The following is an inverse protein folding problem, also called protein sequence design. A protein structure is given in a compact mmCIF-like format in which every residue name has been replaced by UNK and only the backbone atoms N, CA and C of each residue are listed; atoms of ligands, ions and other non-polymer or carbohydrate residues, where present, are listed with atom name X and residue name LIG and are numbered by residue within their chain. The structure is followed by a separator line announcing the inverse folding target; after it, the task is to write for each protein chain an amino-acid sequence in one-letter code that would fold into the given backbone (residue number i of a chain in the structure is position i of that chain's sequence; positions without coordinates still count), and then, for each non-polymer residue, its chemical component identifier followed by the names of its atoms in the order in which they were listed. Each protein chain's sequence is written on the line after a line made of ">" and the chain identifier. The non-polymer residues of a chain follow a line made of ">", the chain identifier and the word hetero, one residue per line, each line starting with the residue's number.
data_IF_532680627831
#
_entry.id   IF_532680627831
#
_cell.length_a   1.000
_cell.length_b   1.000
_cell.length_c   1.000
_cell.angle_alpha   90.00
_cell.angle_beta   90.00
_cell.angle_gamma   90.00
#
_symmetry.space_group_name_H-M   'P 1'
#
loop_
_entity.id
_entity.type
_entity.pdbx_description
1 polymer ?
#
# COMPACT_ATOMS: atom_id res chain seq x y z
N UNK A 1 1.38 -59.38 6.89
CA UNK A 1 0.81 -58.22 5.80
C UNK A 1 1.11 -56.99 6.10
N UNK A 2 1.65 -56.43 5.82
CA UNK A 2 2.28 -54.59 5.70
C UNK A 2 1.60 -54.19 4.74
N UNK A 3 0.86 -53.07 5.23
CA UNK A 3 -0.01 -51.89 4.39
C UNK A 3 0.64 -50.65 4.28
N UNK A 4 1.23 -50.39 3.55
CA UNK A 4 1.69 -49.09 3.38
C UNK A 4 1.22 -48.26 2.30
N UNK A 5 0.80 -46.65 3.30
CA UNK A 5 1.56 -45.62 2.54
C UNK A 5 -0.22 -45.06 1.65
N UNK A 6 -0.27 -43.59 1.55
CA UNK A 6 -0.39 -42.45 0.70
C UNK A 6 -1.44 -41.62 1.74
N UNK A 7 -0.43 -40.81 2.10
CA UNK A 7 -0.88 -39.55 2.64
C UNK A 7 -0.16 -38.43 1.33
N UNK A 8 -1.45 -37.68 1.01
CA UNK A 8 -1.52 -36.72 0.10
C UNK A 8 -1.40 -35.18 0.89
N UNK A 9 0.02 -34.69 0.49
CA UNK A 9 0.40 -33.34 0.97
C UNK A 9 -0.31 -32.37 0.11
N UNK A 10 -0.91 -31.43 0.35
CA UNK A 10 -1.96 -30.63 0.27
C UNK A 10 -0.77 -29.20 0.51
N UNK A 11 0.39 -29.04 -0.83
CA UNK A 11 1.06 -28.06 -1.28
C UNK A 11 -0.08 -26.95 -1.64
N UNK A 12 -0.26 -25.92 -0.71
CA UNK A 12 -0.83 -24.52 -0.73
C UNK A 12 0.01 -23.67 -1.56
N UNK A 13 -0.64 -23.34 -2.64
CA UNK A 13 0.26 -22.75 -3.68
C UNK A 13 0.60 -21.40 -2.97
N UNK A 14 2.11 -21.26 -2.72
CA UNK A 14 3.10 -19.97 -2.41
C UNK A 14 2.84 -19.12 -3.54
N UNK A 15 2.42 -19.44 -5.04
CA UNK A 15 2.54 -18.73 -6.25
C UNK A 15 1.30 -17.72 -6.29
N UNK A 16 0.37 -18.02 -5.85
CA UNK A 16 -0.47 -17.04 -5.83
C UNK A 16 -0.49 -15.59 -5.28
N UNK A 17 -0.02 -15.20 -3.84
CA UNK A 17 0.81 -14.73 -3.05
C UNK A 17 1.30 -13.73 -4.09
N UNK A 18 2.64 -13.99 -4.27
CA UNK A 18 3.58 -13.32 -5.10
C UNK A 18 2.80 -12.68 -6.29
N UNK A 19 1.88 -13.23 -7.15
CA UNK A 19 0.98 -12.33 -8.26
C UNK A 19 0.32 -11.05 -7.74
N UNK A 20 -0.36 -11.13 -6.63
CA UNK A 20 -1.34 -10.14 -5.69
C UNK A 20 -0.35 -9.45 -5.55
N UNK A 21 0.76 -9.31 -4.84
CA UNK A 21 1.57 -8.15 -4.45
C UNK A 21 2.10 -7.44 -5.60
N UNK A 22 2.47 -8.02 -6.92
CA UNK A 22 2.82 -7.49 -7.89
C UNK A 22 1.58 -6.36 -8.47
N UNK A 23 0.23 -6.48 -7.92
CA UNK A 23 -0.66 -5.54 -8.97
C UNK A 23 -1.11 -4.66 -7.80
N UNK A 24 -0.83 -4.71 -6.87
CA UNK A 24 -0.73 -3.14 -5.84
C UNK A 24 0.19 -2.81 -5.90
N UNK A 25 1.51 -3.28 -6.19
CA UNK A 25 2.95 -2.30 -6.51
C UNK A 25 3.00 -1.57 -7.73
N UNK A 26 2.21 -1.63 -8.51
CA UNK A 26 1.56 -0.90 -10.02
C UNK A 26 1.49 0.72 -9.48
N UNK A 27 0.27 0.69 -8.50
CA UNK A 27 -0.17 2.21 -8.08
C UNK A 27 1.29 3.13 -6.77
N UNK A 28 1.93 2.19 -6.42
CA UNK A 28 2.90 2.94 -5.04
C UNK A 28 4.44 3.75 -6.33
N UNK A 29 4.51 3.27 -7.37
CA UNK A 29 5.88 3.20 -7.76
C UNK A 29 5.79 4.87 -8.52
N UNK A 30 4.83 5.46 -8.31
CA UNK A 30 4.75 7.05 -8.67
C UNK A 30 4.91 7.54 -7.71
N UNK A 31 4.77 7.89 -6.75
CA UNK A 31 4.94 9.26 -5.75
C UNK A 31 6.31 9.12 -5.08
N UNK A 32 7.54 8.06 -5.45
CA UNK A 32 9.32 8.00 -5.32
C UNK A 32 8.86 7.92 -3.82
N UNK A 33 7.41 7.47 -3.14
CA UNK A 33 7.14 5.93 -2.31
C UNK A 33 7.40 5.13 -2.94
N UNK A 34 7.98 4.29 -2.53
CA UNK A 34 8.35 2.86 -3.08
C UNK A 34 6.84 1.77 -3.00
N UNK A 35 7.07 1.25 -4.13
CA UNK A 35 6.27 -0.46 -3.93
C UNK A 35 6.46 -0.80 -2.89
N UNK A 36 7.10 -0.45 -1.99
CA UNK A 36 7.39 -1.12 -0.67
C UNK A 36 6.57 -0.25 -0.02
N UNK A 37 6.14 1.48 0.24
CA UNK A 37 5.46 1.81 1.69
C UNK A 37 3.81 1.67 1.60
N UNK A 38 3.30 1.42 0.10
CA UNK A 38 1.80 0.61 -0.45
C UNK A 38 1.70 -0.80 0.42
N UNK A 39 2.84 -1.63 -0.43
CA UNK A 39 2.66 -2.98 0.50
C UNK A 39 2.52 -3.06 1.91
N UNK A 40 3.47 -2.36 2.48
CA UNK A 40 3.46 -2.00 3.93
C UNK A 40 1.99 -2.20 4.19
N UNK A 41 1.28 -1.33 3.67
CA UNK A 41 -0.01 -0.83 4.61
C UNK A 41 -1.19 -1.58 4.52
N UNK A 42 -0.89 -2.78 3.40
CA UNK A 42 -1.55 -3.96 3.21
C UNK A 42 -1.47 -5.24 3.76
N UNK A 43 -0.09 -5.53 3.79
CA UNK A 43 0.71 -6.72 4.35
C UNK A 43 0.84 -6.53 5.98
N UNK A 44 1.20 -5.73 6.67
CA UNK A 44 1.08 -5.17 7.74
C UNK A 44 2.60 -4.99 8.06
N UNK A 45 3.24 -3.99 9.12
CA UNK A 45 4.49 -3.24 9.46
C UNK A 45 4.63 -2.80 10.84
N UNK A 46 5.87 -2.67 11.01
CA UNK A 46 6.23 -2.48 12.16
C UNK A 46 6.47 -0.85 12.63
N UNK A 47 6.49 -0.73 13.88
CA UNK A 47 6.74 0.27 14.33
C UNK A 47 7.73 0.17 15.48
N UNK A 48 8.59 0.75 15.91
CA UNK A 48 9.53 0.92 17.15
C UNK A 48 9.09 2.61 17.75
N UNK A 49 8.78 2.04 18.86
CA UNK A 49 8.24 3.09 19.86
C UNK A 49 9.23 3.13 20.95
N UNK A 50 9.69 4.46 21.43
CA UNK A 50 10.82 4.99 22.54
C UNK A 50 10.24 6.22 22.92
N UNK A 51 9.93 5.87 24.38
CA UNK A 51 9.48 7.02 25.36
C UNK A 51 8.48 7.52 24.35
N UNK A 52 8.82 9.40 23.89
CA UNK A 52 7.87 9.78 22.92
C UNK A 52 8.04 9.80 22.11
N UNK A 53 9.14 8.83 20.91
CA UNK A 53 9.47 8.89 19.73
C UNK A 53 8.70 7.80 18.95
N UNK A 54 8.25 7.51 17.84
CA UNK A 54 7.98 6.39 16.89
C UNK A 54 8.80 6.48 15.80
N UNK A 55 9.35 5.46 15.58
CA UNK A 55 10.57 5.32 14.10
C UNK A 55 10.23 4.24 13.36
N UNK A 56 10.10 4.09 12.35
CA UNK A 56 9.67 3.27 11.23
C UNK A 56 8.84 4.24 9.95
N UNK A 57 8.03 3.31 9.00
CA UNK A 57 7.55 1.54 9.00
C UNK A 57 8.67 0.90 8.50
N UNK A 58 8.79 -0.59 9.51
CA UNK A 58 9.85 -1.66 9.29
C UNK A 58 8.65 -2.65 8.50
N UNK A 59 9.15 -3.05 7.46
CA UNK A 59 8.07 -4.05 6.77
C UNK A 59 8.50 -5.41 7.68
N UNK A 60 10.28 -5.71 7.86
CA UNK A 60 10.35 -7.10 8.80
C UNK A 60 10.86 -6.93 9.76
N UNK A 61 10.37 -7.98 11.02
CA UNK A 61 10.62 -7.94 12.23
C UNK A 61 11.94 -7.92 13.00
N UNK A 62 12.48 -8.49 12.04
CA UNK A 62 14.51 -8.26 12.29
C UNK A 62 15.38 -6.92 12.56
N UNK A 63 14.57 -6.05 11.31
CA UNK A 63 14.68 -4.77 11.18
C UNK A 63 14.18 -3.99 12.56
N UNK A 64 13.19 -3.70 12.80
CA UNK A 64 12.27 -3.46 13.82
C UNK A 64 13.16 -3.54 15.15
N UNK A 65 13.77 -5.16 15.08
CA UNK A 65 14.71 -5.90 16.55
C UNK A 65 15.70 -4.64 16.36
N UNK A 66 16.50 -4.83 15.15
CA UNK A 66 17.77 -4.05 15.17
C UNK A 66 17.59 -2.18 15.23
N UNK A 67 16.80 -1.97 15.45
CA UNK A 67 16.20 -0.67 15.26
C UNK A 67 16.06 -0.35 16.98
N UNK A 68 14.96 -1.41 17.69
CA UNK A 68 14.98 -1.32 19.03
C UNK A 68 16.34 -1.62 19.52
N UNK A 69 17.16 -2.29 19.53
CA UNK A 69 18.38 -2.58 20.11
C UNK A 69 19.38 -1.39 20.01
N UNK A 70 18.93 -0.54 19.31
CA UNK A 70 19.70 1.11 19.47
C UNK A 70 19.77 1.99 20.83
N UNK A 71 17.97 1.61 21.04
CA UNK A 71 17.98 2.46 22.53
C UNK A 71 18.10 1.11 23.89
N UNK A 72 19.06 1.81 24.19
CA UNK A 72 19.95 1.51 25.81
C UNK A 72 18.78 2.05 27.05
N UNK A 73 17.98 2.86 26.86
CA UNK A 73 17.39 3.33 28.17
C UNK A 73 16.15 3.46 27.92
N UNK A 74 15.22 4.35 28.70
CA UNK A 74 13.78 4.59 28.09
C UNK A 74 13.04 3.35 28.24
N UNK A 75 11.60 3.64 27.97
CA UNK A 75 10.34 3.21 27.73
C UNK A 75 10.97 2.52 26.02
N UNK A 76 10.13 1.24 26.01
CA UNK A 76 10.40 0.69 24.39
C UNK A 76 10.07 -0.49 23.61
N UNK A 77 9.03 -0.43 22.85
CA UNK A 77 8.42 -1.54 22.18
C UNK A 77 8.86 -1.60 20.92
N UNK A 78 8.35 -2.63 20.08
CA UNK A 78 8.18 -3.08 18.80
C UNK A 78 6.19 -2.81 19.27
N UNK A 79 5.37 -2.48 17.88
CA UNK A 79 4.16 -2.41 17.83
C UNK A 79 4.07 -2.59 16.09
N UNK A 80 3.18 -3.79 16.05
CA UNK A 80 2.43 -4.65 14.99
C UNK A 80 1.90 -3.65 14.55
N UNK A 81 1.53 -3.09 13.12
CA UNK A 81 0.08 -2.12 12.72
C UNK A 81 -0.29 -3.68 11.43
N UNK A 82 -1.36 -3.66 11.47
CA UNK A 82 -1.50 -4.50 10.39
C UNK A 82 -3.42 -3.76 9.73
N UNK A 83 -3.51 -3.86 8.43
CA UNK A 83 -4.32 -3.00 7.20
C UNK A 83 -4.48 -1.91 7.82
N UNK A 84 -3.50 -0.59 8.43
CA UNK A 84 -3.46 0.31 9.02
C UNK A 84 -3.74 0.79 10.14
N UNK A 85 -3.96 -0.61 11.09
CA UNK A 85 -4.51 -0.38 12.77
C UNK A 85 -3.38 -1.36 13.74
N UNK A 86 -2.91 -0.43 14.17
CA UNK A 86 -2.06 -0.57 15.79
C UNK A 86 -2.64 -2.01 16.47
N UNK A 87 -1.85 -3.24 16.31
CA UNK A 87 -2.36 -4.30 17.36
C UNK A 87 -2.24 -4.03 19.00
N UNK A 88 -3.83 -4.15 19.01
CA UNK A 88 -3.70 -4.00 20.51
C UNK A 88 -3.01 -4.47 21.73
N UNK A 89 -2.27 -6.00 21.45
CA UNK A 89 -1.72 -6.88 22.28
C UNK A 89 -0.24 -6.17 22.22
N UNK A 90 0.33 -5.75 22.76
CA UNK A 90 1.72 -5.13 22.35
C UNK A 90 3.10 -6.58 23.16
N UNK A 91 2.82 -7.77 23.86
CA UNK A 91 3.31 -8.50 24.53
C UNK A 91 3.53 -9.70 23.05
N UNK A 92 2.38 -9.78 22.32
CA UNK A 92 2.95 -10.79 21.67
C UNK A 92 3.41 -9.46 20.13
N UNK A 93 4.08 -9.69 19.05
CA UNK A 93 4.14 -8.95 17.94
C UNK A 93 5.00 -10.39 16.83
N UNK A 94 4.05 -10.42 15.85
CA UNK A 94 4.20 -11.29 14.60
C UNK A 94 3.99 -12.92 15.35
N UNK A 95 3.26 -12.88 16.46
CA UNK A 95 3.35 -14.57 17.38
C UNK A 95 4.97 -14.74 18.31
N UNK A 96 5.55 -13.96 18.30
CA UNK A 96 6.42 -13.74 19.40
C UNK A 96 6.34 -13.08 20.84
N UNK A 97 6.61 -13.58 21.82
CA UNK A 97 6.58 -12.71 22.87
C UNK A 97 7.41 -11.35 22.63
N UNK A 98 7.15 -10.03 23.35
CA UNK A 98 8.36 -9.15 23.06
C UNK A 98 8.98 -9.05 24.49
N UNK A 99 10.20 -10.36 24.49
CA UNK A 99 11.21 -10.20 25.83
C UNK A 99 12.44 -10.45 24.96
N UNK A 100 13.28 -10.51 25.77
CA UNK A 100 14.77 -10.55 25.97
C UNK A 100 15.06 -12.06 25.23
N UNK A 101 14.65 -13.28 25.33
CA UNK A 101 14.84 -14.70 24.83
C UNK A 101 13.91 -14.76 23.65
N UNK A 102 13.46 -13.77 22.82
CA UNK A 102 13.18 -13.64 21.65
C UNK A 102 14.16 -12.55 20.90
N UNK A 103 14.95 -12.14 21.24
CA UNK A 103 15.48 -10.81 20.98
C UNK A 103 14.92 -9.46 21.07
N UNK A 104 14.07 -9.30 21.70
CA UNK A 104 13.62 -8.01 21.86
C UNK A 104 14.16 -7.36 23.06
N UNK A 105 14.60 -6.15 23.09
CA UNK A 105 15.02 -4.97 23.81
C UNK A 105 13.98 -3.94 24.13
N UNK A 106 12.95 -4.78 24.39
CA UNK A 106 11.62 -3.51 25.07
C UNK A 106 12.01 -4.05 26.69
N UNK A 107 11.30 -2.45 26.84
CA UNK A 107 11.29 -2.39 27.96
C UNK A 107 9.87 -1.27 28.28
N UNK A 108 9.10 -1.42 29.44
CA UNK A 108 7.85 -0.57 29.88
C UNK A 108 7.59 -0.78 31.40
N UNK A 109 7.44 0.50 31.70
CA UNK A 109 7.07 0.46 33.39
C UNK A 109 5.89 0.02 34.05
N UNK A 110 4.64 -0.10 33.14
CA UNK A 110 3.44 -1.00 33.84
C UNK A 110 2.55 -0.69 32.20
N UNK A 111 1.65 -1.00 32.80
CA UNK A 111 0.41 -1.43 31.74
C UNK A 111 0.11 0.73 31.42
N UNK A 112 -0.06 1.47 32.45
CA UNK A 112 -0.14 2.45 31.35
C UNK A 112 0.99 3.87 30.70
N UNK A 113 2.29 2.62 30.60
CA UNK A 113 3.12 3.12 29.87
C UNK A 113 2.80 2.07 28.72
N UNK A 114 2.58 1.05 28.56
CA UNK A 114 2.16 0.15 27.04
C UNK A 114 1.19 0.92 26.56
N UNK A 115 0.28 1.03 26.98
CA UNK A 115 -0.68 2.01 26.79
C UNK A 115 -0.61 3.18 25.90
N UNK A 116 0.19 4.37 26.42
CA UNK A 116 0.49 5.49 26.02
C UNK A 116 1.45 4.94 24.72
N UNK A 117 2.31 3.78 24.81
CA UNK A 117 3.52 3.69 23.58
C UNK A 117 2.02 3.15 22.82
N UNK A 118 1.18 2.62 23.11
CA UNK A 118 0.66 2.13 21.42
C UNK A 118 -0.63 3.41 21.44
N UNK A 119 -1.31 4.27 21.89
CA UNK A 119 -1.25 5.40 21.73
C UNK A 119 -0.48 6.24 20.87
N UNK A 120 0.71 6.66 21.23
CA UNK A 120 1.55 7.31 20.22
C UNK A 120 1.72 6.15 19.02
N UNK A 121 1.92 5.22 18.95
CA UNK A 121 1.76 4.91 17.60
C UNK A 121 0.48 5.35 16.48
N UNK A 122 -0.69 4.89 17.30
CA UNK A 122 -2.05 5.52 16.71
C UNK A 122 -1.99 6.59 16.19
N UNK A 123 -1.28 7.71 16.84
CA UNK A 123 -1.42 9.20 16.88
C UNK A 123 0.22 9.52 15.73
N UNK A 124 0.81 8.65 15.52
CA UNK A 124 1.90 8.64 14.53
C UNK A 124 1.21 8.13 13.19
N UNK A 125 -0.20 6.74 13.03
CA UNK A 125 -0.64 6.34 12.43
C UNK A 125 -1.93 7.77 11.66
N UNK A 126 -2.39 8.39 13.07
CA UNK A 126 -3.46 9.35 12.33
C UNK A 126 -2.71 10.80 11.55
N UNK A 127 -1.29 11.21 12.81
CA UNK A 127 -0.72 11.91 11.71
C UNK A 127 -0.27 11.84 10.37
N UNK A 128 0.33 10.80 10.17
CA UNK A 128 0.35 10.50 8.78
C UNK A 128 -0.65 10.35 7.72
N UNK A 129 -2.28 9.63 8.52
CA UNK A 129 -3.01 9.89 7.51
C UNK A 129 -3.56 11.56 7.61
N UNK A 130 -3.29 12.09 8.30
CA UNK A 130 -3.97 13.58 8.68
C UNK A 130 -2.86 14.46 7.47
N UNK A 131 -1.63 13.71 7.22
CA UNK A 131 -0.86 14.27 6.38
C UNK A 131 -0.89 14.70 4.41
N UNK A 132 -2.48 13.07 4.98
CA UNK A 132 -2.75 12.61 3.58
C UNK A 132 -4.27 13.17 3.58
N UNK A 133 -4.81 13.62 4.89
CA UNK A 133 -6.23 14.05 5.09
C UNK A 133 -6.59 15.52 4.68
N UNK A 134 -5.88 16.06 5.01
CA UNK A 134 -6.01 17.64 4.72
C UNK A 134 -5.79 17.40 3.15
N UNK A 135 -6.19 16.58 1.86
CA UNK A 135 -7.17 16.39 1.01
C UNK A 135 -8.16 15.72 1.43
N UNK A 136 -9.42 15.90 1.60
CA UNK A 136 -10.44 14.57 2.27
C UNK A 136 -11.01 13.93 0.87
N UNK A 137 -9.72 12.64 0.32
CA UNK A 137 -9.93 12.32 -0.53
C UNK A 137 -8.78 11.54 -1.01
N UNK A 138 -9.05 9.85 -0.16
CA UNK A 138 -8.45 9.14 -0.08
C UNK A 138 -7.19 8.92 -1.69
N UNK A 139 -5.86 8.67 -1.33
CA UNK A 139 -4.98 8.78 -2.16
C UNK A 139 -5.43 8.79 -4.04
N UNK A 140 -5.44 9.83 -4.10
CA UNK A 140 -6.21 10.23 -5.90
C UNK A 140 -4.54 9.63 -6.59
N UNK A 141 -4.75 9.02 -8.09
CA UNK A 141 -3.44 8.56 -8.54
C UNK A 141 -4.60 8.16 -10.27
N UNK A 142 -3.40 8.13 -11.07
CA UNK A 142 -3.47 8.25 -12.78
C UNK A 142 -3.44 6.99 -12.92
N UNK A 143 -4.66 5.96 -14.24
CA UNK A 143 -4.23 5.05 -14.24
C UNK A 143 -4.05 5.39 -16.09
N UNK A 144 -3.12 4.85 -16.83
CA UNK A 144 -2.95 5.13 -18.19
C UNK A 144 -3.43 3.91 -18.99
N UNK A 145 -4.70 4.11 -19.45
CA UNK A 145 -5.25 2.92 -20.42
C UNK A 145 -4.71 2.76 -21.90
N UNK A 146 -4.59 1.42 -22.06
CA UNK A 146 -4.44 1.52 -23.88
C UNK A 146 -5.26 0.49 -24.48
N UNK A 147 -5.98 1.01 -25.15
CA UNK A 147 -7.40 0.22 -25.88
C UNK A 147 -7.53 -0.82 -24.90
N UNK A 148 -7.18 -1.98 -24.57
CA UNK A 148 -7.40 -3.07 -23.74
C UNK A 148 -7.11 -3.25 -22.23
N UNK A 149 -6.18 -2.63 -22.07
CA UNK A 149 -5.27 -3.06 -20.95
C UNK A 149 -4.50 -1.61 -20.12
N UNK A 150 -4.14 -1.45 -18.65
CA UNK A 150 -3.67 -0.57 -17.99
C UNK A 150 -2.24 -0.57 -18.04
N UNK A 151 -1.58 0.58 -18.42
CA UNK A 151 -0.27 0.21 -19.50
C UNK A 151 0.53 0.80 -17.80
N UNK A 152 0.12 1.45 -16.84
CA UNK A 152 0.61 2.25 -15.82
C UNK A 152 0.02 2.87 -15.13
N UNK A 153 0.04 2.73 -13.58
CA UNK A 153 -0.35 3.44 -12.49
C UNK A 153 0.62 4.86 -11.86
N UNK A 154 0.02 5.73 -11.94
CA UNK A 154 1.06 7.69 -11.61
C UNK A 154 0.29 7.97 -10.46
N UNK A 155 1.14 8.63 -10.01
CA UNK A 155 0.68 9.46 -9.03
C UNK A 155 1.09 11.19 -9.05
N UNK A 156 2.36 11.20 -10.17
CA UNK A 156 2.60 12.14 -10.83
C UNK A 156 1.89 12.28 -11.78
N UNK A 157 1.08 13.35 -12.41
CA UNK A 157 0.02 13.87 -13.41
C UNK A 157 1.33 13.89 -14.75
N UNK A 158 2.55 14.51 -14.53
CA UNK A 158 3.55 14.26 -15.81
C UNK A 158 3.56 12.94 -15.89
N UNK A 159 4.09 12.28 -15.62
CA UNK A 159 4.89 10.71 -15.63
C UNK A 159 3.78 9.98 -16.20
N UNK A 160 1.86 10.34 -15.97
CA UNK A 160 1.12 9.79 -16.43
C UNK A 160 0.74 10.16 -18.35
N UNK A 161 1.44 11.58 -18.22
CA UNK A 161 1.09 12.14 -19.77
C UNK A 161 2.07 11.86 -20.49
N UNK A 162 3.82 11.14 -19.57
CA UNK A 162 4.99 11.23 -20.67
C UNK A 162 4.59 9.37 -21.05
N UNK A 163 3.87 9.05 -20.42
CA UNK A 163 3.12 7.31 -20.69
C UNK A 163 2.05 7.26 -21.51
N UNK A 164 1.74 8.01 -21.45
CA UNK A 164 0.45 8.24 -22.66
C UNK A 164 0.96 8.96 -24.05
N UNK A 165 2.01 10.09 -23.44
CA UNK A 165 2.48 9.76 -25.30
C UNK A 165 3.26 9.15 -25.81
N UNK A 166 3.97 7.66 -25.18
CA UNK A 166 4.46 6.93 -25.86
C UNK A 166 3.68 5.57 -26.15
N UNK A 167 2.49 5.50 -26.03
CA UNK A 167 1.47 5.28 -26.90
C UNK A 167 1.26 5.91 -28.44
N UNK A 168 2.12 4.90 -29.35
CA UNK A 168 1.98 5.17 -30.39
C UNK A 168 0.92 5.45 -31.70
N UNK A 169 -0.01 4.53 -30.82
CA UNK A 169 -1.16 4.25 -31.78
C UNK A 169 -2.46 3.79 -30.82
N UNK A 170 -3.40 4.02 -31.47
CA UNK A 170 -4.66 3.16 -30.81
C UNK A 170 -5.07 4.37 -29.56
N UNK A 171 -6.43 3.46 -29.07
CA UNK A 171 -7.55 4.57 -28.06
C UNK A 171 -6.40 4.33 -26.83
N UNK A 172 -6.38 5.25 -26.87
CA UNK A 172 -5.81 5.90 -25.06
C UNK A 172 -6.17 6.86 -24.26
N UNK A 173 -6.08 6.58 -22.49
CA UNK A 173 -6.53 7.85 -21.59
C UNK A 173 -5.51 7.54 -20.46
N UNK A 174 -5.77 8.66 -19.94
CA UNK A 174 -5.93 9.15 -18.37
C UNK A 174 -7.36 8.77 -17.49
N UNK A 175 -7.31 7.41 -17.42
CA UNK A 175 -8.06 7.60 -16.20
C UNK A 175 -7.95 8.40 -14.09
N UNK A 176 -8.49 9.60 -13.79
CA UNK A 176 -8.21 9.80 -12.46
C UNK A 176 -8.97 8.30 -11.44
N UNK A 177 -8.76 8.46 -10.57
CA UNK A 177 -8.86 7.34 -8.98
C UNK A 177 -8.66 8.14 -8.09
N UNK A 178 -9.94 7.96 -7.20
CA UNK A 178 -10.17 9.15 -5.92
C UNK A 178 -10.47 8.20 -5.00
N UNK A 179 -9.57 7.69 -3.94
CA UNK A 179 -10.51 6.94 -2.61
C UNK A 179 -10.13 5.24 -3.55
N UNK A 180 -9.68 5.29 -4.46
CA UNK A 180 -9.89 3.53 -5.12
C UNK A 180 -11.54 3.40 -5.95
N UNK A 181 -11.57 4.74 -6.14
CA UNK A 181 -12.73 4.69 -7.14
C UNK A 181 -12.77 5.39 -8.42
N UNK A 182 -12.64 4.80 -9.71
CA UNK A 182 -11.90 5.04 -10.92
C UNK A 182 -13.33 6.49 -10.94
N UNK A 183 -13.16 7.79 -11.58
CA UNK A 183 -13.64 8.89 -11.82
C UNK A 183 -14.71 8.73 -13.09
N UNK A 184 -15.71 9.19 -13.22
CA UNK A 184 -16.36 9.19 -13.97
C UNK A 184 -16.51 9.37 -15.25
N UNK A 185 -16.08 10.83 -15.12
CA UNK A 185 -15.36 12.06 -16.55
C UNK A 185 -14.33 11.78 -16.83
N UNK A 186 -14.32 11.10 -18.06
CA UNK A 186 -13.18 10.94 -18.65
C UNK A 186 -12.29 12.42 -19.22
N UNK A 187 -13.20 12.87 -19.51
CA UNK A 187 -12.76 14.58 -19.67
C UNK A 187 -11.54 15.30 -19.19
N UNK A 188 -12.22 14.85 -17.97
CA UNK A 188 -11.36 16.05 -16.93
C UNK A 188 -10.29 15.05 -16.10
N UNK A 189 -8.83 15.43 -15.86
CA UNK A 189 -7.93 14.87 -15.38
C UNK A 189 -7.11 15.95 -14.26
N UNK A 190 -7.68 15.77 -12.93
CA UNK A 190 -6.98 16.74 -11.68
C UNK A 190 -7.74 18.33 -12.07
N UNK A 191 -8.75 18.26 -12.52
CA UNK A 191 -9.78 19.70 -12.89
C UNK A 191 -9.40 19.87 -14.61
N UNK A 192 -8.41 19.27 -15.01
CA UNK A 192 -7.93 19.82 -16.20
C UNK A 192 -8.40 18.99 -17.46
N UNK A 193 -8.80 19.82 -18.58
CA UNK A 193 -9.36 18.91 -19.93
C UNK A 193 -8.60 17.95 -20.54
N UNK A 194 -8.76 16.53 -20.68
CA UNK A 194 -7.94 15.99 -21.37
C UNK A 194 -7.40 16.13 -22.48
N UNK A 195 -6.77 17.18 -23.13
CA UNK A 195 -6.71 17.61 -24.62
C UNK A 195 -5.07 17.50 -24.67
N UNK A 196 -4.84 17.78 -25.77
CA UNK A 196 -3.11 17.83 -26.57
C UNK A 196 -2.45 19.18 -25.90
N UNK A 197 -4.16 20.16 -25.87
CA UNK A 197 -3.63 21.63 -25.80
C UNK A 197 -3.04 21.26 -23.92
N UNK A 198 -3.29 20.64 -23.09
CA UNK A 198 -2.75 20.64 -21.66
C UNK A 198 -1.59 19.24 -21.58
N UNK A 199 -1.58 18.95 -22.67
CA UNK A 199 0.04 18.27 -22.55
C UNK A 199 -0.38 16.46 -22.84
N UNK A 200 -1.75 16.24 -22.85
CA UNK A 200 -2.82 15.07 -23.14
C UNK A 200 -2.64 14.38 -24.45
N UNK A 201 -1.61 13.48 -24.56
CA UNK A 201 -1.92 13.03 -25.87
C UNK A 201 -3.26 11.75 -26.35
N UNK A 202 -3.95 11.70 -25.60
CA UNK A 202 -5.48 11.08 -25.48
C UNK A 202 -5.69 10.45 -27.23
N UNK A 203 -6.53 9.68 -26.89
CA UNK A 203 -7.53 8.85 -28.45
C UNK A 203 -8.06 8.49 -28.08
N UNK A 204 -9.38 8.22 -28.45
CA UNK A 204 -10.74 7.46 -28.73
C UNK A 204 -11.27 8.00 -29.72
N UNK A 205 -11.91 6.83 -30.42
CA UNK A 205 -12.97 6.94 -31.46
C UNK A 205 -14.32 7.61 -30.96
N UNK A 206 -15.01 7.42 -30.18
CA UNK A 206 -16.27 7.48 -29.85
C UNK A 206 -16.68 7.72 -28.51
N UNK A 207 -17.81 7.79 -28.00
CA UNK A 207 -18.46 7.74 -26.42
C UNK A 207 -18.01 5.81 -25.82
N UNK A 208 -18.44 5.12 -26.81
CA UNK A 208 -18.48 3.31 -26.36
C UNK A 208 -16.85 2.83 -26.18
N UNK A 209 -16.01 3.69 -27.09
CA UNK A 209 -14.42 3.27 -26.61
C UNK A 209 -14.45 3.95 -25.53
N UNK A 210 -14.59 5.23 -25.09
CA UNK A 210 -14.29 5.81 -23.61
C UNK A 210 -14.43 5.07 -22.60
N UNK A 211 -16.09 4.61 -22.77
CA UNK A 211 -17.11 3.59 -21.98
C UNK A 211 -15.85 2.33 -21.74
N UNK A 212 -15.51 1.79 -22.83
CA UNK A 212 -14.59 0.51 -22.50
C UNK A 212 -13.44 1.10 -22.10
N UNK A 213 -12.96 1.89 -22.28
CA UNK A 213 -11.32 2.55 -21.80
C UNK A 213 -11.85 2.28 -19.60
N UNK A 214 -12.76 2.90 -19.94
CA UNK A 214 -13.21 3.78 -18.29
C UNK A 214 -13.55 1.91 -17.49
N UNK A 215 -14.13 1.54 -18.34
CA UNK A 215 -14.51 -0.11 -17.59
C UNK A 215 -12.91 -0.75 -17.43
N UNK A 216 -12.21 -1.04 -17.99
CA UNK A 216 -11.02 -1.20 -18.37
C UNK A 216 -10.01 -1.03 -16.90
N UNK A 217 -9.94 0.10 -16.68
CA UNK A 217 -9.62 1.20 -15.50
C UNK A 217 -10.73 0.42 -14.28
N UNK A 218 -11.61 0.58 -14.20
CA UNK A 218 -12.77 0.14 -12.58
C UNK A 218 -12.26 -1.24 -13.22
N UNK A 219 -12.56 -2.21 -13.49
CA UNK A 219 -11.70 -3.33 -13.56
C UNK A 219 -10.58 -3.35 -13.11
N UNK A 220 -9.44 -3.22 -13.39
CA UNK A 220 -7.99 -2.76 -12.71
C UNK A 220 -8.56 -2.32 -11.20
N UNK A 221 -9.12 -1.47 -10.76
CA UNK A 221 -8.79 -1.01 -9.81
C UNK A 221 -9.66 -1.60 -8.47
N UNK A 222 -10.93 -2.49 -9.04
CA UNK A 222 -11.91 -3.25 -8.53
C UNK A 222 -11.20 -4.61 -7.62
N UNK A 223 -11.11 -4.47 -6.14
CA UNK A 223 -10.58 -5.64 -5.51
C UNK A 223 -11.39 -7.12 -5.89
N UNK A 224 -10.60 -8.19 -6.38
CA UNK A 224 -11.00 -9.52 -6.37
C UNK A 224 -11.78 -9.85 -4.65
N UNK A 225 -13.13 -9.87 -4.63
CA UNK A 225 -13.95 -10.14 -3.50
C UNK A 225 -13.65 -12.18 -3.99
N UNK A 226 -12.96 -12.52 -3.02
CA UNK A 226 -12.90 -13.83 -2.36
C UNK A 226 -12.64 -13.58 -1.21
#
# INVERSE_FOLDING_TARGET
>A
MMDATHGTSIVLQRADLSTRASHVCGAALAQGTSCDEVATLIEGFFLVVQDSDVTGPFRNLANAKEKLLQYTAGSRMIVEVRKGVVQNDPRTIAGQTQNPANGFSSKWDGPGDTQRMLDLAEQFLRSRSDEFSQDAGGPSYFVVVDNNAVTGTFTDLTKAKEQLAAIGFGSRLIAEVKEGVVQGDPHKIAGKHQTKANGFQKFWYDGDDINRMIGIAKEYVTPCSS
#
